data_IF_118536762728
#
_entry.id   IF_118536762728
#
_cell.length_a   1.000
_cell.length_b   1.000
_cell.length_c   1.000
_cell.angle_alpha   90.00
_cell.angle_beta   90.00
_cell.angle_gamma   90.00
#
_symmetry.space_group_name_H-M   'P 1'
#
loop_
_entity.id
_entity.type
_entity.pdbx_description
1 polymer ?
#
# COMPACT_ATOMS: atom_id res chain seq x y z
N UNK A 1 18.71 -14.42 -1.46
CA UNK A 1 17.14 -13.67 -2.04
C UNK A 1 16.58 -12.75 -1.73
N UNK A 2 16.05 -11.64 -2.56
CA UNK A 2 16.57 -10.50 -2.82
C UNK A 2 14.65 -10.01 -2.49
N UNK A 3 14.32 -9.65 -1.48
CA UNK A 3 12.77 -9.28 -1.44
C UNK A 3 12.19 -8.42 -2.68
N UNK A 4 11.15 -9.04 -2.74
CA UNK A 4 10.23 -8.53 -3.45
C UNK A 4 9.57 -7.50 -3.27
N UNK A 5 10.49 -5.57 -3.81
CA UNK A 5 9.57 -4.90 -3.27
C UNK A 5 8.41 -3.84 -3.87
N UNK A 6 7.25 -3.78 -2.74
CA UNK A 6 6.07 -3.42 -3.76
C UNK A 6 5.64 -1.96 -3.06
N UNK A 7 5.08 -1.02 -3.82
CA UNK A 7 4.98 0.30 -3.72
C UNK A 7 3.25 0.54 -3.67
N UNK A 8 2.81 1.16 -2.81
CA UNK A 8 1.35 1.45 -2.97
C UNK A 8 1.20 3.72 -2.72
N UNK A 9 0.49 3.78 -3.75
CA UNK A 9 0.20 4.65 -3.73
C UNK A 9 -0.82 5.37 -3.92
N UNK A 10 -1.85 5.94 -2.34
CA UNK A 10 -3.04 5.98 -2.44
C UNK A 10 -3.54 7.24 -2.32
N UNK A 11 -4.27 7.38 -3.61
CA UNK A 11 -4.50 8.58 -3.57
C UNK A 11 -6.74 8.53 -3.76
N UNK A 12 -7.01 9.52 -2.32
CA UNK A 12 -8.39 9.33 -2.28
C UNK A 12 -8.48 8.00 -1.62
N UNK A 13 -9.98 7.61 -1.35
CA UNK A 13 -10.72 6.70 -0.25
C UNK A 13 -11.26 5.38 -1.06
N UNK A 14 -11.01 4.44 -1.96
CA UNK A 14 -11.76 3.60 -2.47
C UNK A 14 -11.45 2.57 -1.13
N UNK A 15 -12.64 1.60 -0.53
CA UNK A 15 -12.47 0.52 -0.11
C UNK A 15 -11.53 -0.08 0.79
N UNK A 16 -11.07 -0.84 -1.43
CA UNK A 16 -9.96 -1.75 -1.51
C UNK A 16 -8.45 -1.23 -1.60
N UNK A 17 -8.47 0.55 -1.19
CA UNK A 17 -7.14 1.31 -1.14
C UNK A 17 -6.66 0.71 0.45
N UNK A 18 -7.50 1.10 1.43
CA UNK A 18 -7.31 0.83 2.58
C UNK A 18 -6.55 -0.46 3.11
N UNK A 19 -7.03 -1.64 2.29
CA UNK A 19 -6.27 -2.95 2.85
C UNK A 19 -5.34 -3.67 1.47
N UNK A 20 -4.99 -2.76 0.85
CA UNK A 20 -4.52 -3.78 -0.30
C UNK A 20 -2.91 -4.24 0.20
N UNK A 21 -2.41 -3.48 1.32
CA UNK A 21 -1.14 -3.48 1.75
C UNK A 21 -1.26 -4.93 2.29
N UNK A 22 -2.09 -4.22 3.32
CA UNK A 22 -2.76 -5.70 4.61
C UNK A 22 -2.42 -6.74 4.39
N UNK A 23 -3.57 -6.62 2.77
CA UNK A 23 -3.96 -8.69 2.52
C UNK A 23 -3.00 -8.97 1.58
N UNK A 24 -1.50 -8.11 1.73
CA UNK A 24 -0.32 -8.83 1.13
C UNK A 24 0.13 -9.37 2.41
N UNK A 25 0.90 -8.49 3.69
CA UNK A 25 1.20 -9.72 4.60
C UNK A 25 0.30 -9.39 6.01
N UNK A 26 -0.92 -10.25 6.07
CA UNK A 26 -1.71 -10.16 6.82
C UNK A 26 -1.50 -10.11 8.22
N UNK A 27 -0.18 -10.69 8.75
CA UNK A 27 0.68 -10.82 9.81
C UNK A 27 1.70 -10.51 10.22
N UNK A 28 2.32 -9.95 9.55
CA UNK A 28 3.40 -8.84 9.31
C UNK A 28 4.78 -10.13 9.42
N UNK A 29 4.28 -10.88 8.99
CA UNK A 29 5.62 -12.40 9.13
C UNK A 29 5.87 -13.21 7.50
N UNK A 30 5.27 -12.25 6.39
CA UNK A 30 5.48 -13.23 5.32
C UNK A 30 6.68 -12.60 4.49
N UNK A 31 7.76 -13.40 4.35
CA UNK A 31 9.19 -13.86 3.66
C UNK A 31 9.00 -13.33 2.30
N UNK A 32 9.95 -12.85 1.72
CA UNK A 32 10.43 -12.71 0.12
C UNK A 32 9.55 -11.08 -0.56
N UNK A 33 8.87 -10.13 0.69
CA UNK A 33 8.02 -9.51 -0.25
C UNK A 33 8.65 -7.66 1.11
N UNK A 34 8.59 -7.04 0.20
CA UNK A 34 8.72 -5.52 1.35
C UNK A 34 7.49 -4.96 1.01
N UNK A 35 6.71 -4.31 1.71
CA UNK A 35 5.81 -3.33 1.19
C UNK A 35 5.94 -1.93 1.82
N UNK A 36 5.47 -0.73 0.98
CA UNK A 36 5.61 0.33 1.72
C UNK A 36 4.25 0.82 0.86
N UNK A 37 3.70 2.27 1.94
CA UNK A 37 2.58 2.38 1.35
C UNK A 37 2.61 4.12 1.50
N UNK A 38 2.72 5.21 0.55
CA UNK A 38 2.52 6.55 0.19
C UNK A 38 1.07 7.21 0.12
N UNK A 39 0.43 8.14 0.63
CA UNK A 39 -0.55 8.27 0.80
C UNK A 39 -0.98 9.72 1.02
N UNK A 40 -1.79 10.21 0.38
CA UNK A 40 -2.68 11.87 0.38
C UNK A 40 -4.17 11.94 0.88
N UNK A 41 -4.44 10.88 2.08
CA UNK A 41 -5.79 10.78 2.35
C UNK A 41 -6.82 10.64 1.07
N UNK A 42 -7.85 11.37 1.55
CA UNK A 42 -8.92 11.52 0.95
C UNK A 42 -9.04 12.44 -0.59
N UNK A 43 -7.83 13.35 -0.71
CA UNK A 43 -7.61 13.90 -1.40
C UNK A 43 -6.85 13.33 -2.65
N UNK A 44 -7.46 13.54 -4.10
CA UNK A 44 -6.83 13.09 -5.32
C UNK A 44 -7.09 14.01 -6.71
N UNK A 45 -7.18 15.31 -6.48
CA UNK A 45 -6.89 16.68 -7.21
C UNK A 45 -5.53 16.24 -7.72
N UNK A 46 -5.42 17.09 -9.27
CA UNK A 46 -4.55 16.76 -9.65
C UNK A 46 -2.74 17.70 -8.57
N UNK A 47 -3.77 18.84 -7.94
CA UNK A 47 -2.56 20.02 -7.08
C UNK A 47 -3.11 19.29 -6.23
N UNK A 48 -3.06 18.09 -5.31
CA UNK A 48 -3.09 17.67 -3.51
C UNK A 48 -2.33 16.36 -3.65
#
# INVERSE_FOLDING_TARGET
>A
MSDVKIGFVKLGNLGMSQVIDLVLDEIAARQGIMVRTLGTGAKMSPDE
#
